data_IF_602371923209
#
_entry.id   IF_602371923209
#
_cell.length_a   1.000
_cell.length_b   1.000
_cell.length_c   1.000
_cell.angle_alpha   90.00
_cell.angle_beta   90.00
_cell.angle_gamma   90.00
#
_symmetry.space_group_name_H-M   'P 1'
#
loop_
_entity.id
_entity.type
_entity.pdbx_description
1 polymer ?
#
# COMPACT_ATOMS: atom_id res chain seq x y z
N UNK A 1 26.78 7.01 -3.62
CA UNK A 1 26.26 7.08 -2.79
C UNK A 1 25.46 7.30 -1.38
N UNK A 2 26.37 6.53 -0.47
CA UNK A 2 26.76 6.86 1.02
C UNK A 2 25.16 6.50 1.24
N UNK A 3 24.55 5.60 1.00
CA UNK A 3 23.32 4.91 2.32
C UNK A 3 23.72 4.23 2.78
N UNK A 4 23.35 4.03 3.58
CA UNK A 4 23.53 2.80 5.02
C UNK A 4 21.91 2.52 4.87
N UNK A 5 22.87 0.54 5.45
CA UNK A 5 21.81 0.03 5.28
C UNK A 5 20.60 -0.28 6.54
N UNK A 6 19.36 -0.05 6.84
CA UNK A 6 18.81 -1.00 8.12
C UNK A 6 19.03 -1.64 8.39
N UNK A 7 19.47 -1.77 9.83
CA UNK A 7 19.46 -2.89 11.02
C UNK A 7 18.35 -3.56 11.11
N UNK A 8 17.13 -2.89 11.27
CA UNK A 8 15.54 -4.10 11.28
C UNK A 8 15.16 -4.29 9.53
N UNK A 9 15.66 -3.77 8.54
CA UNK A 9 15.22 -4.36 7.78
C UNK A 9 16.24 -3.91 6.36
N UNK A 10 16.93 -5.40 5.99
CA UNK A 10 17.89 -5.11 5.23
C UNK A 10 17.64 -5.09 3.84
N UNK A 11 16.16 -4.61 3.46
CA UNK A 11 15.97 -3.89 2.23
C UNK A 11 15.82 -2.63 2.20
N UNK A 12 16.30 -1.81 3.25
CA UNK A 12 15.80 -0.51 3.54
C UNK A 12 17.06 0.18 3.82
N UNK A 13 17.16 1.17 2.65
CA UNK A 13 18.41 2.04 2.87
C UNK A 13 18.56 3.77 3.19
N UNK A 14 19.06 4.14 3.86
CA UNK A 14 18.43 5.30 3.97
C UNK A 14 19.89 6.30 4.08
N UNK A 15 19.54 7.85 4.06
CA UNK A 15 21.27 8.61 3.89
C UNK A 15 21.38 8.30 5.49
N UNK A 16 23.01 8.53 5.76
CA UNK A 16 23.79 8.89 7.00
C UNK A 16 23.97 10.59 7.96
N UNK A 17 23.36 11.16 7.32
CA UNK A 17 23.80 12.53 7.60
C UNK A 17 22.81 13.65 6.44
N UNK A 18 22.22 15.18 6.94
CA UNK A 18 21.79 15.89 6.33
C UNK A 18 19.90 15.27 6.09
N UNK A 19 19.42 15.72 5.06
CA UNK A 19 17.89 15.33 4.83
C UNK A 19 17.83 14.14 4.22
N UNK A 20 16.80 12.97 5.03
CA UNK A 20 15.93 12.03 4.93
C UNK A 20 16.07 11.55 3.33
N UNK A 21 16.40 10.36 3.04
CA UNK A 21 16.30 9.52 1.34
C UNK A 21 16.17 8.17 1.84
N UNK A 22 15.39 7.59 1.17
CA UNK A 22 14.92 5.88 1.47
C UNK A 22 15.01 5.21 -0.17
N UNK A 23 15.94 4.26 0.19
CA UNK A 23 15.41 3.32 -1.04
C UNK A 23 15.06 2.20 -0.32
N UNK A 24 14.00 1.67 -0.54
CA UNK A 24 13.67 0.00 -0.31
C UNK A 24 13.66 -0.58 -1.74
N UNK A 25 14.17 -1.64 -1.40
CA UNK A 25 14.89 -2.81 -2.76
C UNK A 25 14.02 -3.78 -2.57
N UNK A 26 12.62 -4.20 -3.39
CA UNK A 26 11.97 -5.72 -2.94
C UNK A 26 11.70 -5.94 -4.54
N UNK A 27 12.79 -7.01 -4.48
CA UNK A 27 12.80 -8.24 -5.79
C UNK A 27 13.61 -7.54 -6.59
N UNK A 28 12.08 -7.40 -7.94
CA UNK A 28 12.27 -6.38 -9.08
C UNK A 28 11.68 -5.18 -9.07
N UNK A 29 11.41 -4.17 -7.84
CA UNK A 29 11.00 -3.18 -7.93
C UNK A 29 11.81 -2.73 -6.61
N UNK A 30 12.02 -0.90 -6.92
CA UNK A 30 13.16 -0.18 -6.17
C UNK A 30 11.97 1.05 -5.82
N UNK A 31 11.50 1.19 -4.49
CA UNK A 31 10.67 2.31 -4.00
C UNK A 31 12.27 3.55 -3.53
N UNK A 32 11.78 4.81 -4.20
CA UNK A 32 13.01 5.99 -3.63
C UNK A 32 11.76 6.81 -3.43
N UNK A 33 12.18 7.47 -2.15
CA UNK A 33 11.93 8.40 -1.38
C UNK A 33 12.47 9.54 -1.30
N UNK A 34 12.25 11.01 -1.88
CA UNK A 34 13.29 11.80 -1.64
C UNK A 34 12.32 13.24 -2.61
N UNK A 35 12.78 14.25 -1.84
CA UNK A 35 12.38 15.77 -2.75
C UNK A 35 12.85 15.24 -4.60
N UNK A 36 12.09 15.61 -5.63
CA UNK A 36 12.17 15.53 -6.63
C UNK A 36 13.87 16.01 -7.34
N UNK A 37 13.75 17.35 -6.83
CA UNK A 37 15.26 17.97 -7.37
C UNK A 37 16.74 16.87 -6.80
N UNK A 38 16.80 16.17 -5.71
CA UNK A 38 17.43 15.01 -5.65
C UNK A 38 17.03 13.30 -6.23
N UNK A 39 16.13 13.27 -6.84
CA UNK A 39 15.78 12.39 -6.93
C UNK A 39 16.07 11.34 -8.68
N UNK A 40 16.77 13.02 -9.20
CA UNK A 40 17.46 11.81 -10.99
C UNK A 40 18.91 11.63 -10.60
N UNK A 41 19.66 11.84 -9.87
CA UNK A 41 20.99 11.61 -9.57
C UNK A 41 20.85 9.96 -9.00
N UNK A 42 20.03 9.23 -8.06
CA UNK A 42 19.96 8.45 -7.55
C UNK A 42 19.20 7.36 -9.12
N UNK A 43 18.40 7.96 -9.49
CA UNK A 43 18.27 7.31 -10.72
C UNK A 43 19.10 6.92 -11.72
N UNK A 44 19.64 7.68 -12.28
CA UNK A 44 20.78 7.62 -13.04
C UNK A 44 21.60 6.72 -12.59
N UNK A 45 22.12 7.28 -11.28
CA UNK A 45 23.35 6.12 -10.60
C UNK A 45 22.98 4.11 -10.34
N UNK A 46 21.45 4.42 -10.91
CA UNK A 46 21.04 3.37 -10.71
C UNK A 46 20.66 2.64 -12.13
N UNK A 47 20.25 3.51 -13.15
CA UNK A 47 20.11 3.14 -14.34
C UNK A 47 21.38 2.63 -15.00
N UNK A 48 22.63 3.04 -14.51
CA UNK A 48 24.13 3.03 -14.59
C UNK A 48 24.69 1.78 -14.47
N UNK A 49 24.17 1.03 -13.38
CA UNK A 49 24.80 -0.24 -13.04
C UNK A 49 23.23 -1.36 -13.28
N UNK A 50 22.33 -1.13 -13.67
CA UNK A 50 21.08 -1.89 -13.31
C UNK A 50 19.76 -1.70 -14.66
N UNK A 51 19.55 -2.53 -15.24
CA UNK A 51 18.62 -2.31 -16.41
C UNK A 51 17.29 -1.66 -15.69
N UNK A 52 16.91 -0.89 -14.99
CA UNK A 52 15.88 -0.22 -14.51
C UNK A 52 14.99 0.62 -15.38
N UNK A 53 13.58 0.53 -15.41
CA UNK A 53 12.82 1.35 -15.80
C UNK A 53 12.03 2.62 -14.52
N UNK A 54 11.93 3.48 -14.56
CA UNK A 54 11.95 4.94 -14.32
C UNK A 54 10.30 4.91 -14.50
N UNK A 55 9.36 4.12 -13.30
CA UNK A 55 7.94 4.38 -13.34
C UNK A 55 7.20 5.33 -12.92
N UNK A 56 8.00 6.52 -12.51
CA UNK A 56 7.24 7.85 -12.39
C UNK A 56 6.76 8.08 -10.93
N UNK A 57 5.60 8.61 -10.55
CA UNK A 57 4.85 8.79 -9.07
C UNK A 57 4.22 7.33 -9.15
N UNK A 58 4.70 7.09 -7.34
CA UNK A 58 3.91 5.49 -6.86
C UNK A 58 2.56 5.61 -7.20
N UNK A 59 2.31 4.92 -8.28
CA UNK A 59 0.26 4.65 -8.53
C UNK A 59 0.19 3.49 -7.59
N UNK A 60 1.46 2.41 -7.62
CA UNK A 60 1.12 1.26 -7.50
C UNK A 60 2.14 0.24 -6.86
N UNK A 61 2.15 -0.48 -6.10
CA UNK A 61 3.16 -1.06 -5.21
C UNK A 61 2.58 -2.33 -4.94
N UNK A 62 2.88 -3.47 -5.43
CA UNK A 62 2.43 -5.01 -4.56
C UNK A 62 1.07 -5.19 -4.47
N UNK A 63 0.51 -4.73 -5.39
CA UNK A 63 -0.92 -4.77 -5.43
C UNK A 63 -1.79 -3.76 -4.12
N UNK A 64 -0.81 -3.10 -3.79
CA UNK A 64 -1.42 -1.47 -3.13
C UNK A 64 -1.48 -0.56 -4.17
N UNK A 65 -2.76 0.24 -4.00
CA UNK A 65 -3.21 1.64 -4.78
C UNK A 65 -2.67 2.12 -4.19
N UNK A 66 -2.15 3.03 -4.21
CA UNK A 66 -1.14 5.00 -3.85
C UNK A 66 -1.80 5.59 -4.24
N UNK A 67 -3.06 6.68 -3.84
CA UNK A 67 -3.45 8.19 -4.13
C UNK A 67 -2.65 9.38 -3.35
N UNK A 68 -1.82 10.25 -3.92
CA UNK A 68 -1.48 11.18 -3.42
C UNK A 68 -2.91 12.63 -3.62
N UNK A 69 -2.69 13.42 -3.12
CA UNK A 69 -3.66 14.36 -2.75
C UNK A 69 -2.55 15.45 -2.16
N UNK A 70 -1.49 16.01 -3.29
CA UNK A 70 -1.13 17.02 -2.94
C UNK A 70 -1.38 18.15 -2.53
N UNK A 71 -2.62 18.97 -3.03
CA UNK A 71 -3.60 20.22 -2.76
C UNK A 71 -3.49 20.15 -1.16
N UNK A 72 -3.80 18.42 -0.71
CA UNK A 72 -4.65 18.43 0.80
C UNK A 72 -3.15 17.77 1.85
N UNK A 73 -2.32 17.76 1.17
CA UNK A 73 -1.08 17.61 1.60
C UNK A 73 -1.24 15.54 2.22
N UNK A 74 -2.22 15.22 1.73
CA UNK A 74 -2.64 13.49 2.04
C UNK A 74 -2.26 12.53 1.55
N UNK A 75 -1.72 11.12 1.76
CA UNK A 75 -1.28 10.22 1.14
C UNK A 75 -2.83 8.76 1.66
N UNK A 76 -2.99 8.05 0.28
CA UNK A 76 -3.97 6.85 0.88
C UNK A 76 -3.73 5.80 0.22
N UNK A 77 -3.32 4.75 0.95
CA UNK A 77 -3.06 3.27 0.96
C UNK A 77 -4.46 2.51 0.57
N UNK A 78 -4.31 1.76 -0.43
CA UNK A 78 -5.88 0.79 -0.45
C UNK A 78 -4.90 -0.38 -1.22
N UNK A 79 -5.93 -1.71 -1.30
CA UNK A 79 -5.76 -2.86 -1.40
C UNK A 79 -7.19 -2.99 -2.52
N UNK A 80 -7.45 -2.58 -3.28
CA UNK A 80 -9.28 -3.06 -3.99
C UNK A 80 -9.49 -4.04 -4.54
N UNK A 81 -8.03 -4.47 -5.14
CA UNK A 81 -7.85 -6.01 -5.64
C UNK A 81 -8.27 -7.13 -4.68
N UNK A 82 -7.72 -7.01 -3.69
CA UNK A 82 -7.45 -7.77 -2.38
C UNK A 82 -9.04 -7.98 -1.55
N UNK A 83 -9.00 -6.85 -1.40
CA UNK A 83 -10.51 -7.01 -0.58
C UNK A 83 -11.90 -7.85 -1.47
N UNK A 84 -11.11 -7.26 -3.02
CA UNK A 84 -12.40 -8.01 -3.92
C UNK A 84 -12.53 -9.50 -3.91
N UNK A 85 -11.22 -10.01 -3.90
CA UNK A 85 -10.48 -10.99 -3.99
C UNK A 85 -11.28 -11.78 -2.42
N UNK A 86 -11.30 -11.28 -1.55
CA UNK A 86 -11.76 -11.72 -0.28
C UNK A 86 -13.40 -11.71 0.06
N UNK A 87 -13.88 -10.67 -0.44
CA UNK A 87 -15.56 -10.45 -0.93
C UNK A 87 -15.91 -11.77 -1.68
N UNK A 88 -15.31 -11.91 -3.06
CA UNK A 88 -15.39 -12.98 -3.79
C UNK A 88 -15.52 -14.87 -3.21
N UNK A 89 -13.95 -14.59 -2.45
CA UNK A 89 -13.46 -16.07 -2.39
C UNK A 89 -15.11 -16.50 -0.53
N UNK A 90 -15.73 -15.36 -0.22
CA UNK A 90 -16.61 -16.04 0.74
C UNK A 90 -17.85 -15.46 0.36
N UNK A 91 -18.69 -15.45 -0.93
CA UNK A 91 -19.54 -15.43 -1.83
C UNK A 91 -20.45 -14.31 -1.53
N UNK A 92 -20.20 -13.02 -0.64
CA UNK A 92 -20.26 -12.35 -0.44
C UNK A 92 -20.92 -10.72 -1.20
N UNK A 93 -20.41 -10.98 -2.37
CA UNK A 93 -20.75 -10.00 -3.37
C UNK A 93 -22.09 -9.28 -3.35
N UNK A 94 -22.91 -9.49 -3.60
CA UNK A 94 -24.41 -9.17 -3.30
C UNK A 94 -24.72 -9.67 -2.28
N UNK A 95 -24.16 -9.18 -1.01
CA UNK A 95 -24.18 -9.14 0.56
C UNK A 95 -25.04 -7.77 0.71
N UNK A 96 -26.01 -7.48 1.58
CA UNK A 96 -26.24 -6.49 2.06
C UNK A 96 -25.02 -5.53 2.95
N UNK A 97 -25.05 -4.76 3.05
CA UNK A 97 -24.01 -4.21 4.04
C UNK A 97 -25.02 -4.13 5.29
N UNK A 98 -24.58 -4.41 6.22
CA UNK A 98 -24.77 -4.26 7.59
C UNK A 98 -23.80 -3.23 8.40
N UNK A 99 -23.97 -2.94 9.22
CA UNK A 99 -23.04 -2.43 10.58
C UNK A 99 -22.86 -2.86 11.15
N UNK A 100 -23.55 -3.67 11.78
CA UNK A 100 -22.89 -4.72 12.87
C UNK A 100 -23.65 -5.97 12.22
N UNK A 101 -22.57 -7.86 12.31
CA UNK A 101 -23.22 -9.15 11.25
C UNK A 101 -24.00 -9.39 12.32
N UNK A 102 -25.10 -10.07 12.36
CA UNK A 102 -25.84 -10.50 13.22
C UNK A 102 -24.94 -12.00 13.34
N UNK A 103 -25.01 -12.19 14.56
CA UNK A 103 -24.41 -13.75 15.22
C UNK A 103 -25.10 -14.75 14.87
N UNK A 104 -24.52 -15.72 13.46
CA UNK A 104 -24.85 -16.34 12.85
C UNK A 104 -25.33 -17.70 13.41
N UNK A 105 -24.98 -18.11 14.49
CA UNK A 105 -24.94 -19.08 15.84
C UNK A 105 -26.45 -18.50 16.11
N UNK A 106 -27.43 -17.44 16.07
CA UNK A 106 -28.95 -16.95 16.07
C UNK A 106 -29.43 -17.72 15.33
N UNK A 107 -30.44 -18.84 15.44
CA UNK A 107 -31.35 -19.04 15.21
C UNK A 107 -32.60 -18.05 15.19
N UNK A 108 -33.09 -17.28 14.60
CA UNK A 108 -34.10 -16.38 14.46
C UNK A 108 -35.32 -17.37 14.12
N UNK A 109 -36.54 -16.97 15.24
CA UNK A 109 -37.72 -17.39 14.86
C UNK A 109 -39.18 -16.56 14.79
N UNK A 110 -40.27 -16.73 13.92
CA UNK A 110 -40.97 -15.64 13.15
C UNK A 110 -41.46 -15.37 14.58
N UNK A 111 -41.91 -13.93 14.67
CA UNK A 111 -42.27 -13.06 15.87
C UNK A 111 -43.92 -13.59 15.63
N UNK A 112 -44.40 -13.61 16.69
CA UNK A 112 -45.94 -13.93 17.22
C UNK A 112 -46.60 -12.63 17.13
N UNK A 113 -47.63 -12.38 17.04
CA UNK A 113 -48.59 -10.99 17.09
C UNK A 113 -48.34 -11.07 18.89
N UNK A 114 -48.15 -10.28 19.75
CA UNK A 114 -48.17 -9.75 20.65
C UNK A 114 -46.27 -9.32 21.97
N UNK A 115 -45.60 -9.95 20.90
CA UNK A 115 -44.27 -9.94 21.45
C UNK A 115 -43.86 -8.78 21.19
N UNK A 116 -43.53 -7.70 22.60
CA UNK A 116 -43.27 -6.84 22.59
C UNK A 116 -42.00 -6.73 23.07
#
# INVERSE_FOLDING_TARGET
MGFIQCMSDPCLYTTSKGELFIIAVYVEDILAVKEASKMNEVKQALSTKFEIKDTGELHYFHGDSVHHNLEKHYMWISQPTFTASIIEKYGMKDSKAIATPVNSSIKLVKAKEGDE
#
